data_IF_342564833076
#
_entry.id   IF_342564833076
#
_cell.length_a   1.000
_cell.length_b   1.000
_cell.length_c   1.000
_cell.angle_alpha   90.00
_cell.angle_beta   90.00
_cell.angle_gamma   90.00
#
_symmetry.space_group_name_H-M   'P 1'
#
loop_
_entity.id
_entity.type
_entity.pdbx_description
1 polymer ?
#
# COMPACT_ATOMS: atom_id res chain seq x y z
N UNK A 1 1.75 -0.49 14.68
CA UNK A 1 2.13 -0.35 16.48
C UNK A 1 2.89 1.00 16.36
N UNK A 2 3.26 1.76 15.40
CA UNK A 2 3.36 2.88 15.24
C UNK A 2 2.74 4.14 15.90
N UNK A 3 1.72 4.24 15.25
CA UNK A 3 0.45 4.47 15.81
C UNK A 3 0.25 4.41 16.99
N UNK A 4 0.23 3.43 17.37
CA UNK A 4 -0.13 3.28 19.07
C UNK A 4 0.79 3.79 19.83
N UNK A 5 2.62 3.75 19.57
CA UNK A 5 3.51 4.15 20.17
C UNK A 5 3.33 5.75 20.62
N UNK A 6 3.06 6.32 19.24
CA UNK A 6 3.38 7.98 19.00
C UNK A 6 1.63 8.34 19.62
N UNK A 7 0.91 7.62 19.92
CA UNK A 7 -0.27 7.77 21.39
C UNK A 7 -1.43 8.86 19.87
N UNK A 8 -1.17 8.03 18.64
CA UNK A 8 -2.29 8.37 17.19
C UNK A 8 -3.39 7.03 17.38
N UNK A 9 -4.38 7.87 16.74
CA UNK A 9 -5.88 6.97 16.65
C UNK A 9 -5.74 6.37 15.39
N UNK A 10 -5.57 5.15 15.01
CA UNK A 10 -5.79 4.32 13.76
C UNK A 10 -6.92 3.65 13.64
N UNK A 11 -7.02 3.07 12.10
CA UNK A 11 -8.08 1.82 11.84
C UNK A 11 -6.79 1.06 10.65
N UNK A 12 -6.86 0.30 10.75
CA UNK A 12 -5.87 -0.86 9.94
C UNK A 12 -6.94 -1.29 9.53
N UNK A 13 -6.63 -1.78 7.96
CA UNK A 13 -7.68 -2.60 6.95
C UNK A 13 -6.67 -4.13 6.40
N UNK A 14 -7.27 -4.74 6.47
CA UNK A 14 -6.40 -5.83 5.38
C UNK A 14 -8.01 -6.78 4.97
N UNK A 15 -7.76 -7.47 3.70
CA UNK A 15 -8.72 -8.47 3.12
C UNK A 15 -8.61 -9.32 4.11
N UNK A 16 -7.27 -9.94 4.17
CA UNK A 16 -6.57 -11.21 4.57
C UNK A 16 -7.02 -11.46 6.20
N UNK A 17 -7.58 -12.20 6.47
CA UNK A 17 -8.30 -12.45 7.49
C UNK A 17 -7.06 -13.04 8.61
N UNK A 18 -5.97 -13.71 8.04
CA UNK A 18 -4.50 -13.88 8.39
C UNK A 18 -3.52 -12.57 8.86
N UNK A 19 -3.49 -11.89 8.70
CA UNK A 19 -2.98 -10.63 8.57
C UNK A 19 -3.87 -9.41 9.82
N UNK A 20 -4.78 -9.78 9.46
CA UNK A 20 -5.63 -9.17 10.62
C UNK A 20 -5.62 -9.76 12.16
N UNK A 21 -5.37 -11.37 11.85
CA UNK A 21 -5.00 -11.96 13.41
C UNK A 21 -3.38 -11.83 13.94
N UNK A 22 -2.58 -10.97 12.87
CA UNK A 22 -1.18 -11.00 13.00
C UNK A 22 -1.02 -9.45 13.89
N UNK A 23 -1.89 -9.11 13.04
CA UNK A 23 -2.11 -7.04 13.43
C UNK A 23 -2.44 -7.20 15.00
N UNK A 24 -3.00 -7.88 14.99
CA UNK A 24 -4.19 -7.73 16.54
C UNK A 24 -3.23 -8.34 17.57
N UNK A 25 -2.27 -9.49 17.49
CA UNK A 25 -1.06 -10.00 18.57
C UNK A 25 -0.40 -9.19 18.30
N UNK A 26 -0.15 -8.40 17.27
CA UNK A 26 1.35 -7.42 17.63
C UNK A 26 1.12 -5.98 18.36
N UNK A 27 -0.42 -5.75 18.51
CA UNK A 27 -0.99 -4.79 19.10
C UNK A 27 -1.12 -4.74 20.80
N UNK A 28 -0.50 -6.37 21.07
CA UNK A 28 -1.00 -6.32 22.88
C UNK A 28 0.34 -6.03 23.78
N UNK A 29 1.40 -5.36 22.62
CA UNK A 29 2.10 -4.92 23.48
C UNK A 29 1.58 -3.77 24.71
N UNK A 30 2.31 -3.50 25.91
CA UNK A 30 2.24 -2.23 26.57
C UNK A 30 2.90 -1.13 26.03
N UNK A 31 2.10 -0.21 26.48
CA UNK A 31 2.53 1.22 26.46
C UNK A 31 1.90 2.48 26.84
N UNK A 32 2.35 3.32 27.22
CA UNK A 32 1.71 4.37 27.77
C UNK A 32 1.34 5.10 26.58
N UNK A 33 -0.34 5.12 26.26
CA UNK A 33 -1.14 5.74 25.53
C UNK A 33 -2.54 5.51 25.68
N UNK A 34 -3.37 6.51 24.78
CA UNK A 34 -4.56 6.62 24.75
C UNK A 34 -4.99 6.61 23.72
N UNK A 35 -4.07 5.80 22.81
CA UNK A 35 -4.92 5.96 21.49
C UNK A 35 -5.71 4.74 21.43
N UNK A 36 -7.03 5.12 20.26
CA UNK A 36 -7.65 4.02 19.98
C UNK A 36 -7.59 3.37 18.36
N UNK A 37 -6.68 2.14 18.62
CA UNK A 37 -6.01 1.77 17.27
C UNK A 37 -7.26 0.24 17.17
N UNK A 38 -8.02 0.29 16.15
CA UNK A 38 -8.84 -0.74 15.21
C UNK A 38 -8.04 -1.19 14.29
N UNK A 39 -8.16 -2.73 14.61
CA UNK A 39 -8.01 -3.48 12.72
C UNK A 39 -9.19 -4.36 12.65
N UNK A 40 -8.99 -4.53 11.05
CA UNK A 40 -10.65 -4.81 11.02
C UNK A 40 -10.42 -5.31 9.54
N UNK A 41 -11.14 -6.48 9.28
CA UNK A 41 -10.90 -7.32 7.78
C UNK A 41 -12.06 -6.02 7.34
N UNK A 42 -11.22 -6.37 5.88
CA UNK A 42 -12.39 -4.83 5.09
C UNK A 42 -11.65 -5.13 3.50
N UNK A 43 -12.47 -4.66 2.64
CA UNK A 43 -11.53 -4.52 1.35
C UNK A 43 -11.54 -2.46 1.19
N UNK A 44 -9.80 -2.20 1.06
CA UNK A 44 -9.76 -0.70 0.91
C UNK A 44 -10.42 0.06 -0.78
N UNK A 45 -11.16 -0.96 -1.04
CA UNK A 45 -11.73 0.08 -2.37
C UNK A 45 -13.62 -0.13 -1.41
N UNK A 46 -13.65 0.05 -0.88
CA UNK A 46 -15.37 0.37 -0.04
C UNK A 46 -15.00 0.83 1.77
N UNK A 47 -14.91 1.71 1.53
CA UNK A 47 -14.45 2.32 3.05
C UNK A 47 -15.97 3.10 3.68
N UNK A 48 -16.73 2.03 3.28
CA UNK A 48 -18.50 2.85 3.78
C UNK A 48 -18.49 2.94 5.33
N UNK A 49 -17.64 2.91 6.38
CA UNK A 49 -17.71 2.62 7.73
C UNK A 49 -16.70 4.12 7.77
N UNK A 50 -16.40 4.34 6.80
CA UNK A 50 -15.46 5.78 7.49
C UNK A 50 -15.93 6.69 6.62
N UNK A 51 -16.69 7.87 7.41
CA UNK A 51 -17.34 9.11 6.86
C UNK A 51 -16.41 9.78 6.21
N UNK A 52 -16.67 10.34 5.71
CA UNK A 52 -16.18 11.54 4.34
C UNK A 52 -15.36 12.31 5.29
N UNK A 53 -14.18 12.90 4.46
CA UNK A 53 -13.25 14.19 5.35
C UNK A 53 -13.16 13.24 6.83
N UNK A 54 -12.79 12.13 7.15
CA UNK A 54 -12.21 11.99 8.62
C UNK A 54 -11.19 11.63 9.00
N UNK A 55 -10.23 11.22 7.89
CA UNK A 55 -9.09 10.94 8.29
C UNK A 55 -8.28 12.09 7.73
N UNK A 56 -6.96 11.90 8.61
CA UNK A 56 -5.67 13.09 8.64
C UNK A 56 -4.86 12.42 8.12
N UNK A 57 -4.48 11.19 7.90
CA UNK A 57 -3.50 10.70 7.19
C UNK A 57 -3.87 8.90 6.59
N UNK A 58 -3.34 9.07 5.38
CA UNK A 58 -3.49 7.61 4.75
C UNK A 58 -2.12 6.99 4.27
N UNK A 59 -1.73 5.79 5.31
CA UNK A 59 -0.22 4.91 4.22
C UNK A 59 -0.70 3.56 4.37
N UNK A 60 -0.44 3.14 2.85
CA UNK A 60 -0.88 1.99 2.46
C UNK A 60 0.22 1.50 1.62
N UNK A 61 0.66 -0.04 1.26
CA UNK A 61 1.14 -0.89 0.72
C UNK A 61 0.95 -1.77 0.03
N UNK A 62 0.13 -1.70 -1.30
CA UNK A 62 -0.73 -2.75 -2.41
C UNK A 62 0.55 -3.76 -2.78
N UNK A 63 -0.14 -4.70 -2.69
CA UNK A 63 0.39 -5.95 -3.85
C UNK A 63 1.15 -5.16 -4.65
N UNK A 64 2.07 -6.20 -6.00
CA UNK A 64 2.54 -5.48 -6.70
C UNK A 64 1.80 -6.52 -7.87
N UNK A 65 0.79 -6.13 -8.01
CA UNK A 65 -0.36 -6.83 -8.91
C UNK A 65 0.09 -8.46 -8.78
N UNK A 66 0.16 -9.42 -9.34
CA UNK A 66 0.42 -10.84 -9.35
C UNK A 66 1.92 -11.44 -9.35
N UNK A 67 3.05 -10.79 -8.64
CA UNK A 67 4.09 -11.02 -8.42
C UNK A 67 4.05 -11.62 -7.37
N UNK A 68 4.01 -11.73 -6.40
CA UNK A 68 3.25 -12.11 -5.06
C UNK A 68 1.57 -12.24 -4.98
N UNK A 69 1.92 -13.52 -4.50
CA UNK A 69 0.15 -13.91 -4.27
C UNK A 69 -0.02 -14.28 -2.74
N UNK A 70 -0.77 -13.15 -2.24
CA UNK A 70 -1.19 -13.33 -0.73
C UNK A 70 -2.13 -13.98 -0.49
N UNK A 71 -3.09 -14.33 -1.16
CA UNK A 71 -3.87 -15.75 -0.67
C UNK A 71 -3.76 -16.86 -2.25
N UNK A 72 -4.68 -17.43 -2.11
CA UNK A 72 -5.13 -18.51 -3.05
C UNK A 72 -6.21 -18.36 -3.37
N UNK A 73 -7.76 -17.73 -2.98
CA UNK A 73 -8.83 -17.73 -3.49
C UNK A 73 -9.78 -16.60 -2.68
N UNK A 74 -8.95 -15.74 -2.29
CA UNK A 74 -9.52 -14.38 -1.30
C UNK A 74 -9.95 -13.85 -2.11
N UNK A 75 -11.68 -13.99 -2.65
CA UNK A 75 -12.59 -12.76 -2.87
C UNK A 75 -12.39 -11.44 -3.08
N UNK A 76 -11.07 -9.96 -3.76
CA UNK A 76 -11.43 -9.51 -4.38
C UNK A 76 -9.59 -9.17 -3.49
N UNK A 77 -8.97 -9.62 -3.45
CA UNK A 77 -7.39 -10.09 -3.40
C UNK A 77 -6.64 -9.46 -4.67
N UNK A 78 -6.62 -8.26 -4.40
CA UNK A 78 -5.55 -7.76 -5.86
C UNK A 78 -4.75 -8.24 -5.98
N UNK A 79 -3.86 -8.99 -4.91
CA UNK A 79 -2.73 -10.12 -5.35
C UNK A 79 -2.49 -10.63 -6.12
N UNK A 80 -4.33 -11.08 -7.06
CA UNK A 80 -4.67 -12.11 -7.91
C UNK A 80 -4.38 -11.59 -9.36
N UNK A 81 -4.76 -10.20 -9.19
CA UNK A 81 -4.88 -9.78 -10.72
C UNK A 81 -4.44 -9.53 -11.58
N UNK A 82 -4.39 -8.99 -12.67
CA UNK A 82 -3.45 -8.96 -13.52
C UNK A 82 -3.22 -7.27 -13.76
N UNK A 83 -2.69 -6.77 -14.07
CA UNK A 83 -1.54 -5.41 -13.54
C UNK A 83 -2.60 -4.15 -14.16
N UNK A 84 -3.45 -4.96 -15.26
CA UNK A 84 -4.55 -4.08 -15.87
C UNK A 84 -5.99 -3.80 -14.54
N UNK A 85 -6.02 -5.19 -13.88
CA UNK A 85 -7.03 -5.03 -13.95
C UNK A 85 -7.01 -4.76 -12.02
N UNK A 86 -5.68 -5.03 -11.36
CA UNK A 86 -4.86 -4.05 -10.48
C UNK A 86 -5.13 -3.00 -10.02
N UNK A 87 -4.31 -2.07 -11.34
CA UNK A 87 -4.80 -0.81 -11.85
C UNK A 87 -6.12 0.02 -11.54
N UNK A 88 -7.43 -0.72 -12.02
CA UNK A 88 -8.45 -0.75 -11.86
C UNK A 88 -8.95 -0.56 -10.45
N UNK A 89 -9.25 -1.55 -9.97
CA UNK A 89 -8.94 -1.69 -8.68
C UNK A 89 -8.06 -0.79 -7.78
N UNK A 90 -7.31 -0.09 -7.99
CA UNK A 90 -6.40 1.08 -7.03
C UNK A 90 -7.17 1.91 -7.19
N UNK A 91 -7.70 2.19 -8.61
CA UNK A 91 -8.30 3.35 -8.87
C UNK A 91 -9.40 3.86 -7.74
N UNK A 92 -10.40 2.23 -7.66
CA UNK A 92 -11.21 2.21 -6.62
C UNK A 92 -10.65 2.89 -4.85
N UNK A 93 -9.58 2.13 -4.83
CA UNK A 93 -8.79 2.53 -3.46
C UNK A 93 -8.28 3.94 -3.58
N UNK A 94 -7.88 4.58 -4.62
CA UNK A 94 -7.94 5.94 -4.77
C UNK A 94 -8.82 6.94 -4.84
N UNK A 95 -9.88 6.52 -5.33
CA UNK A 95 -11.32 7.49 -4.92
C UNK A 95 -11.80 7.66 -3.44
N UNK A 96 -11.83 5.97 -2.98
CA UNK A 96 -11.99 5.99 -1.49
C UNK A 96 -11.16 6.73 -0.65
N UNK A 97 -10.06 6.76 -0.93
CA UNK A 97 -9.11 7.12 -0.19
C UNK A 97 -9.20 8.85 0.20
N UNK A 98 -9.72 9.08 -1.17
CA UNK A 98 -9.73 10.55 -1.43
C UNK A 98 -10.80 11.20 -0.66
N UNK A 99 -12.08 10.70 -0.82
CA UNK A 99 -13.19 10.38 -0.35
C UNK A 99 -13.10 10.25 1.22
N UNK A 100 -12.35 10.19 1.95
CA UNK A 100 -12.23 9.81 3.62
C UNK A 100 -11.33 10.27 3.60
N UNK A 101 -10.09 11.04 3.33
CA UNK A 101 -9.21 12.18 3.63
C UNK A 101 -9.68 13.35 3.69
N UNK A 102 -9.25 14.43 4.82
CA UNK A 102 -9.23 15.71 4.74
C UNK A 102 -8.72 16.28 3.63
N UNK A 103 -9.53 17.24 3.49
CA UNK A 103 -8.88 18.27 2.82
C UNK A 103 -7.92 19.27 3.52
N UNK A 104 -6.62 19.05 2.14
CA UNK A 104 -5.33 19.23 2.73
C UNK A 104 -4.33 18.60 3.28
N UNK A 105 -4.95 17.27 3.89
CA UNK A 105 -4.30 15.97 4.74
C UNK A 105 -3.07 14.90 3.16
N UNK A 106 -2.88 13.79 4.11
CA UNK A 106 -1.66 13.68 2.64
C UNK A 106 -2.33 12.10 2.76
N UNK A 107 -1.55 11.57 1.68
CA UNK A 107 -1.70 9.77 1.82
C UNK A 107 -0.73 9.52 1.19
N UNK A 108 0.06 8.58 1.43
CA UNK A 108 1.26 7.69 1.16
C UNK A 108 1.38 6.19 0.79
N UNK A 109 1.63 6.25 -0.71
CA UNK A 109 1.81 5.09 -0.58
C UNK A 109 2.96 4.45 -1.67
N UNK A 110 3.15 3.47 -0.89
CA UNK A 110 4.64 3.00 -1.10
C UNK A 110 4.41 1.34 -2.34
N UNK A 111 5.25 1.63 -3.16
CA UNK A 111 5.26 0.97 -4.56
C UNK A 111 6.23 0.59 -4.97
N UNK A 112 6.52 -0.04 -5.14
CA UNK A 112 8.25 -0.28 -6.78
C UNK A 112 7.44 -0.60 -7.82
N UNK A 113 8.57 -0.60 -8.77
CA UNK A 113 8.40 -1.67 -10.23
C UNK A 113 8.38 -3.06 -10.30
N UNK A 114 7.95 -3.48 -11.51
CA UNK A 114 8.07 -5.14 -11.74
C UNK A 114 9.33 -5.56 -12.57
N UNK A 115 9.46 -6.64 -13.12
CA UNK A 115 10.16 -6.76 -13.75
C UNK A 115 9.86 -7.88 -14.87
N UNK A 116 9.05 -7.95 -16.02
CA UNK A 116 8.67 -8.82 -16.94
C UNK A 116 9.17 -9.06 -17.73
N UNK A 117 9.72 -10.91 -18.16
CA UNK A 117 10.35 -11.01 -19.39
C UNK A 117 11.62 -10.05 -19.96
N UNK A 118 12.41 -9.76 -18.97
CA UNK A 118 13.81 -9.02 -19.13
C UNK A 118 13.14 -6.92 -18.95
N UNK A 119 12.10 -7.09 -19.59
CA UNK A 119 11.73 -5.63 -19.20
C UNK A 119 11.45 -4.90 -18.21
N UNK A 120 11.42 -3.33 -17.72
CA UNK A 120 10.70 -2.92 -16.33
C UNK A 120 9.20 -2.04 -16.58
N UNK A 121 8.37 -2.43 -15.87
CA UNK A 121 6.88 -2.23 -16.26
C UNK A 121 6.79 -1.22 -14.98
N UNK A 122 6.80 0.05 -15.41
CA UNK A 122 6.47 1.14 -14.27
C UNK A 122 5.38 0.91 -13.44
N UNK A 123 5.22 0.48 -12.49
CA UNK A 123 3.82 0.11 -12.37
C UNK A 123 3.77 0.64 -10.61
N UNK A 124 4.84 1.29 -10.44
CA UNK A 124 4.62 2.42 -8.90
C UNK A 124 4.03 4.02 -10.27
N UNK A 125 4.44 4.19 -11.14
CA UNK A 125 4.08 5.60 -11.65
C UNK A 125 3.05 5.53 -12.52
N UNK A 126 2.45 4.33 -12.74
CA UNK A 126 0.64 3.73 -13.30
C UNK A 126 0.38 4.07 -12.17
N UNK A 127 0.71 3.50 -10.47
CA UNK A 127 -0.25 3.81 -9.52
C UNK A 127 -0.36 5.30 -9.04
N UNK A 128 0.74 5.68 -9.35
CA UNK A 128 1.32 7.31 -9.20
C UNK A 128 0.17 8.20 -10.18
N UNK A 129 -0.39 7.77 -11.35
CA UNK A 129 -1.11 8.04 -12.64
C UNK A 129 -2.62 8.44 -12.17
N UNK A 130 -2.79 6.84 -11.69
CA UNK A 130 -4.44 6.41 -10.96
C UNK A 130 -4.68 7.33 -10.05
N UNK A 131 -3.75 7.91 -9.07
CA UNK A 131 -4.20 8.29 -7.75
C UNK A 131 -4.51 10.38 -8.35
N UNK A 132 -3.44 10.44 -9.14
CA UNK A 132 -3.42 11.61 -9.65
C UNK A 132 -4.73 12.30 -10.27
N UNK A 133 -5.17 11.21 -11.34
CA UNK A 133 -6.69 11.38 -11.54
C UNK A 133 -7.62 11.51 -10.82
N UNK A 134 -7.69 11.13 -9.86
CA UNK A 134 -8.58 10.59 -9.00
C UNK A 134 -8.33 12.02 -7.62
N UNK A 135 -7.77 13.20 -8.42
CA UNK A 135 -8.16 14.59 -7.27
C UNK A 135 -6.91 14.74 -7.00
N UNK A 136 -5.64 13.64 -6.40
CA UNK A 136 -4.67 13.89 -5.52
C UNK A 136 -3.70 14.95 -6.30
N UNK A 137 -3.30 15.79 -5.30
CA UNK A 137 -2.04 16.24 -5.97
C UNK A 137 0.00 15.51 -5.60
N UNK A 138 0.66 15.35 -6.40
CA UNK A 138 1.96 14.93 -5.83
C UNK A 138 2.54 15.61 -5.28
N UNK A 139 2.99 15.45 -4.11
CA UNK A 139 3.60 16.40 -3.10
C UNK A 139 5.26 16.03 -3.26
N UNK A 140 5.45 14.66 -2.79
CA UNK A 140 6.77 14.47 -2.59
C UNK A 140 6.87 12.93 -3.53
N UNK A 141 8.33 12.54 -4.09
CA UNK A 141 8.30 11.57 -4.16
C UNK A 141 9.47 10.62 -3.75
N UNK A 142 9.48 10.03 -2.51
CA UNK A 142 10.69 9.07 -1.57
C UNK A 142 11.32 7.82 -2.08
N UNK A 143 12.34 7.98 -2.89
CA UNK A 143 13.03 6.49 -2.91
C UNK A 143 13.22 6.06 -1.75
N UNK A 144 12.98 4.81 -1.44
CA UNK A 144 13.10 3.52 -0.23
C UNK A 144 14.65 2.52 -1.19
N UNK A 145 15.80 3.08 -0.52
CA UNK A 145 16.65 1.57 -1.01
C UNK A 145 15.71 0.27 -0.41
N UNK A 146 16.35 -0.83 -0.99
CA UNK A 146 15.66 -2.19 -0.42
C UNK A 146 17.30 -2.79 0.01
N UNK A 147 17.34 -2.82 0.77
CA UNK A 147 18.22 -3.90 1.85
C UNK A 147 17.91 -5.23 1.89
N UNK A 148 18.59 -6.21 1.64
CA UNK A 148 18.51 -8.08 2.11
C UNK A 148 17.13 -8.32 1.22
N UNK A 149 17.09 -7.63 0.06
CA UNK A 149 15.79 -8.42 -0.59
C UNK A 149 16.14 -9.59 -1.41
N UNK A 150 15.57 -10.50 -0.73
CA UNK A 150 15.22 -11.95 -1.87
C UNK A 150 15.60 -12.16 -3.17
N UNK A 151 14.92 -11.28 -3.39
CA UNK A 151 14.94 -11.21 -4.86
C UNK A 151 15.92 -10.63 -5.84
N UNK A 152 16.33 -10.18 -5.21
CA UNK A 152 17.56 -8.98 -5.62
C UNK A 152 18.58 -10.10 -5.37
N UNK A 153 18.75 -10.39 -4.27
CA UNK A 153 19.92 -11.55 -3.69
C UNK A 153 20.14 -12.68 -4.69
N UNK A 154 18.83 -13.24 -5.31
CA UNK A 154 18.66 -14.06 -6.41
C UNK A 154 19.24 -13.75 -7.54
N UNK A 155 18.82 -12.27 -8.15
CA UNK A 155 18.89 -11.54 -9.14
C UNK A 155 20.45 -11.45 -9.55
N UNK A 156 21.41 -10.64 -8.13
CA UNK A 156 22.48 -10.41 -8.56
C UNK A 156 23.36 -12.01 -9.06
N UNK A 157 23.09 -13.37 -8.76
CA UNK A 157 23.42 -14.38 -8.66
C UNK A 157 23.53 -15.03 -10.21
N UNK A 158 22.74 -14.02 -10.91
CA UNK A 158 22.53 -14.68 -12.14
C UNK A 158 23.06 -13.82 -13.17
N UNK A 159 23.66 -14.05 -14.71
CA UNK A 159 24.10 -13.43 -15.61
C UNK A 159 23.11 -12.74 -16.24
N UNK A 160 22.98 -11.34 -16.33
CA UNK A 160 21.77 -10.15 -16.37
C UNK A 160 22.11 -9.92 -17.01
N UNK A 161 21.70 -9.03 -18.62
CA UNK A 161 22.15 -8.14 -19.27
C UNK A 161 21.36 -6.81 -18.54
N UNK A 162 20.76 -6.71 -18.04
CA UNK A 162 20.11 -5.57 -17.10
C UNK A 162 20.31 -5.10 -15.17
N UNK A 163 19.84 -3.52 -15.32
CA UNK A 163 20.14 -3.80 -13.74
C UNK A 163 19.20 -3.97 -12.83
N UNK A 164 19.72 -4.50 -11.64
CA UNK A 164 18.59 -4.68 -10.68
C UNK A 164 17.36 -3.54 -10.34
N UNK A 165 16.57 -4.30 -10.18
CA UNK A 165 15.16 -2.91 -8.87
C UNK A 165 15.63 -3.10 -7.42
N UNK A 166 16.49 -2.18 -7.04
CA UNK A 166 16.86 -2.23 -5.63
C UNK A 166 15.93 -1.31 -4.80
N UNK A 167 15.18 -0.67 -5.39
CA UNK A 167 13.86 0.53 -4.13
C UNK A 167 12.66 0.43 -5.04
N UNK A 168 12.37 1.04 -3.71
CA UNK A 168 10.42 1.53 -3.48
C UNK A 168 10.33 2.89 -4.00
N UNK A 169 9.17 3.47 -4.34
CA UNK A 169 8.78 4.73 -3.88
C UNK A 169 7.86 4.52 -3.42
N UNK A 170 7.73 5.73 -2.20
CA UNK A 170 6.95 6.33 -1.32
C UNK A 170 6.61 7.83 -2.25
N UNK A 171 5.53 7.27 -2.86
CA UNK A 171 4.16 8.56 -3.13
C UNK A 171 3.67 9.20 -2.33
N UNK A 172 3.93 10.76 -2.35
CA UNK A 172 3.28 11.40 -0.92
C UNK A 172 2.18 12.48 -1.99
N UNK A 173 0.79 12.10 -1.54
CA UNK A 173 -0.12 12.81 -2.17
C UNK A 173 -0.94 13.61 -1.08
N UNK A 174 -1.43 15.17 -1.81
CA UNK A 174 -2.08 15.71 -0.91
C UNK A 174 -3.97 16.01 -1.67
N UNK A 175 -4.36 15.58 -1.15
CA UNK A 175 -5.89 15.94 -1.10
C UNK A 175 -6.44 17.92 -1.46
#
# INVERSE_FOLDING_TARGET
MEAKLLNRNAVGIDINPQSISISEKNLQFQCETTSKIRIQQGNSTNLNFVKDGRIDFICMHPPYANIIKYSKDILGDISLLSVEEFLCEMSKVASESYRVLKKGKMCAVMIGDIRRRGKVLPLGFQVMNVFLEKGFSSKEIIIKEQHNCRSTDYWEKQNNDFLLLSHEYIFVFQK
#
